data_IF_749510894435
#
_entry.id   IF_749510894435
#
_cell.length_a   1.000
_cell.length_b   1.000
_cell.length_c   1.000
_cell.angle_alpha   90.00
_cell.angle_beta   90.00
_cell.angle_gamma   90.00
#
_symmetry.space_group_name_H-M   'P 1'
#
loop_
_entity.id
_entity.type
_entity.pdbx_description
1 polymer ?
#
# COMPACT_ATOMS: atom_id res chain seq x y z
N UNK A 1 -14.69 -59.22 -1.88
CA UNK A 1 -15.55 -57.82 -2.19
C UNK A 1 -14.65 -57.12 -3.09
N UNK A 2 -13.72 -57.54 -4.37
CA UNK A 2 -12.27 -56.96 -4.66
C UNK A 2 -13.62 -55.66 -5.18
N UNK A 3 -13.25 -54.07 -4.96
CA UNK A 3 -13.69 -53.21 -5.33
C UNK A 3 -12.12 -52.99 -6.85
N UNK A 4 -12.91 -52.93 -7.76
CA UNK A 4 -12.14 -52.76 -9.11
C UNK A 4 -12.56 -51.30 -9.55
N UNK A 5 -10.77 -50.69 -9.36
CA UNK A 5 -10.92 -49.48 -9.74
C UNK A 5 -10.77 -48.90 -11.09
N UNK A 6 -12.19 -48.02 -11.55
CA UNK A 6 -12.01 -47.62 -13.32
C UNK A 6 -11.06 -46.38 -13.20
N UNK A 7 -9.93 -47.30 -14.47
CA UNK A 7 -9.22 -46.85 -14.71
C UNK A 7 -9.41 -45.80 -15.56
N UNK A 8 -9.93 -44.59 -15.70
CA UNK A 8 -10.41 -43.50 -16.55
C UNK A 8 -8.64 -43.34 -17.18
N UNK A 9 -8.59 -43.82 -18.72
CA UNK A 9 -7.66 -43.13 -19.69
C UNK A 9 -8.22 -41.93 -20.40
N UNK A 10 -7.23 -41.29 -19.37
CA UNK A 10 -7.40 -39.74 -20.30
C UNK A 10 -6.73 -39.78 -21.48
N UNK A 11 -7.51 -39.49 -22.33
CA UNK A 11 -7.32 -39.31 -23.96
C UNK A 11 -6.75 -38.11 -24.14
N UNK A 12 -5.92 -38.38 -25.05
CA UNK A 12 -4.93 -37.18 -25.58
C UNK A 12 -5.91 -35.81 -25.73
N UNK A 13 -6.84 -35.88 -26.67
CA UNK A 13 -7.92 -34.65 -26.62
C UNK A 13 -8.30 -34.32 -25.56
N UNK A 14 -8.63 -34.52 -24.48
CA UNK A 14 -9.27 -34.02 -23.44
C UNK A 14 -8.24 -33.89 -22.63
N UNK A 15 -6.90 -33.85 -22.62
CA UNK A 15 -5.12 -33.75 -21.88
C UNK A 15 -5.62 -31.96 -23.10
N UNK A 16 -5.57 -31.81 -23.86
CA UNK A 16 -5.71 -30.20 -24.68
C UNK A 16 -6.63 -29.69 -24.39
N UNK A 17 -7.91 -29.94 -24.66
CA UNK A 17 -8.98 -29.60 -24.24
C UNK A 17 -8.80 -29.11 -22.77
N UNK A 18 -8.27 -29.66 -21.54
CA UNK A 18 -8.36 -28.98 -20.40
C UNK A 18 -7.25 -27.87 -20.21
N UNK A 19 -6.06 -28.23 -20.93
CA UNK A 19 -4.77 -27.76 -21.13
C UNK A 19 -5.02 -26.07 -21.58
N UNK A 20 -5.61 -25.58 -22.78
CA UNK A 20 -6.26 -24.95 -23.10
C UNK A 20 -7.41 -23.97 -22.40
N UNK A 21 -8.14 -25.06 -21.65
CA UNK A 21 -9.45 -24.33 -20.66
C UNK A 21 -8.40 -23.52 -19.55
N UNK A 22 -7.31 -24.12 -18.86
CA UNK A 22 -6.66 -23.76 -17.97
C UNK A 22 -5.30 -22.76 -18.20
N UNK A 23 -5.50 -22.62 -19.35
CA UNK A 23 -4.21 -21.31 -19.96
C UNK A 23 -4.86 -19.95 -19.86
N UNK A 24 -6.12 -20.20 -20.69
CA UNK A 24 -7.24 -18.89 -20.59
C UNK A 24 -7.69 -18.77 -19.72
N UNK A 25 -8.29 -19.39 -18.72
CA UNK A 25 -8.40 -18.68 -17.50
C UNK A 25 -7.45 -17.96 -16.50
N UNK A 26 -6.34 -18.79 -16.73
CA UNK A 26 -5.09 -18.50 -16.10
C UNK A 26 -4.53 -17.03 -16.37
N UNK A 27 -4.77 -17.38 -17.88
CA UNK A 27 -3.93 -15.77 -18.82
C UNK A 27 -4.90 -14.67 -18.24
N UNK A 28 -6.23 -15.13 -17.85
CA UNK A 28 -7.48 -14.25 -17.51
C UNK A 28 -7.24 -13.45 -16.58
N UNK A 29 -7.18 -14.40 -15.31
CA UNK A 29 -7.07 -14.19 -13.94
C UNK A 29 -5.23 -13.23 -13.63
N UNK A 30 -4.83 -13.95 -14.38
CA UNK A 30 -3.27 -13.00 -14.57
C UNK A 30 -3.19 -11.30 -14.61
N UNK A 31 -4.52 -11.46 -16.67
CA UNK A 31 -4.54 -9.98 -16.76
C UNK A 31 -5.66 -9.44 -16.30
N UNK A 32 -6.39 -9.83 -15.12
CA UNK A 32 -7.04 -8.98 -14.22
C UNK A 32 -6.43 -8.80 -13.26
N UNK A 33 -5.29 -9.31 -12.54
CA UNK A 33 -4.50 -8.84 -11.09
C UNK A 33 -3.89 -7.80 -11.69
N UNK A 34 -3.33 -7.37 -12.40
CA UNK A 34 -2.11 -6.45 -12.75
C UNK A 34 -3.38 -5.12 -12.85
N UNK A 35 -4.79 -5.06 -13.13
CA UNK A 35 -5.29 -3.79 -12.70
C UNK A 35 -5.35 -3.92 -10.91
N UNK A 36 -4.78 -2.90 -10.50
CA UNK A 36 -4.95 -2.58 -9.44
C UNK A 36 -5.68 -1.35 -9.38
N UNK A 37 -7.01 -1.24 -8.41
CA UNK A 37 -8.07 -0.36 -8.31
C UNK A 37 -7.16 1.32 -8.52
N UNK A 38 -7.52 1.60 -9.66
CA UNK A 38 -7.56 3.03 -9.80
C UNK A 38 -8.53 3.70 -9.18
N UNK A 39 -8.54 4.58 -8.70
CA UNK A 39 -9.34 5.72 -7.96
C UNK A 39 -9.24 6.46 -9.04
N UNK A 40 -10.34 6.43 -10.11
CA UNK A 40 -10.73 7.27 -11.06
C UNK A 40 -10.88 8.66 -10.70
N UNK A 41 -9.28 9.25 -10.48
CA UNK A 41 -9.28 10.92 -10.38
C UNK A 41 -10.57 11.53 -11.01
N UNK A 42 -10.81 12.41 -11.08
CA UNK A 42 -11.37 13.42 -11.89
C UNK A 42 -10.95 13.98 -13.16
N UNK A 43 -11.08 13.67 -14.23
CA UNK A 43 -9.96 14.03 -15.20
C UNK A 43 -9.44 12.95 -15.95
N UNK A 44 -9.04 11.81 -14.93
CA UNK A 44 -8.10 10.66 -15.78
C UNK A 44 -9.16 10.04 -16.73
N UNK A 45 -9.08 9.99 -17.74
CA UNK A 45 -10.34 9.43 -18.73
C UNK A 45 -9.66 8.11 -19.14
N UNK A 46 -8.15 8.00 -19.62
CA UNK A 46 -7.56 6.85 -19.54
C UNK A 46 -6.71 5.79 -18.76
N UNK A 47 -7.03 6.17 -17.53
CA UNK A 47 -6.65 5.24 -16.26
C UNK A 47 -5.18 5.38 -15.92
N UNK A 48 -4.28 6.39 -15.97
CA UNK A 48 -2.94 6.28 -16.15
C UNK A 48 -2.38 7.01 -14.63
N UNK A 49 -3.92 7.18 -14.03
CA UNK A 49 -3.25 7.48 -12.86
C UNK A 49 -2.66 9.22 -13.06
N UNK A 50 -2.76 9.68 -14.24
CA UNK A 50 -2.23 11.21 -14.37
C UNK A 50 -3.23 11.65 -14.99
N UNK A 51 -3.54 13.23 -14.64
CA UNK A 51 -4.37 14.13 -15.23
C UNK A 51 -3.63 14.47 -16.03
N UNK A 52 -3.40 14.30 -17.23
CA UNK A 52 -2.45 15.16 -17.95
C UNK A 52 -2.45 15.29 -19.87
N UNK A 53 -1.91 15.91 -20.57
CA UNK A 53 -1.98 15.97 -22.10
C UNK A 53 -2.61 14.81 -23.06
N UNK A 54 -2.60 13.64 -21.97
CA UNK A 54 -3.00 12.08 -22.51
C UNK A 54 -4.34 12.25 -22.45
N UNK A 55 -4.66 12.77 -21.54
CA UNK A 55 -6.79 12.50 -21.34
C UNK A 55 -7.09 13.87 -22.08
N UNK A 56 -6.39 14.82 -22.48
CA UNK A 56 -6.82 15.57 -23.29
C UNK A 56 -6.95 15.10 -24.55
N UNK A 57 -5.48 14.39 -25.19
CA UNK A 57 -5.89 14.03 -26.49
C UNK A 57 -6.80 12.72 -26.48
N UNK A 58 -7.25 12.26 -24.91
CA UNK A 58 -8.54 11.32 -25.27
C UNK A 58 -9.36 11.80 -25.39
N UNK A 59 -9.97 12.73 -24.57
CA UNK A 59 -11.43 13.83 -24.90
C UNK A 59 -11.50 14.37 -26.32
N UNK A 60 -10.24 14.27 -26.97
CA UNK A 60 -10.29 15.45 -28.28
C UNK A 60 -10.20 13.81 -29.61
N UNK A 61 -9.77 12.68 -29.11
CA UNK A 61 -9.89 10.90 -30.07
C UNK A 61 -11.17 10.52 -30.16
N UNK A 62 -12.13 11.16 -29.02
CA UNK A 62 -13.67 11.20 -28.93
C UNK A 62 -14.59 11.51 -28.62
N UNK A 63 -14.02 13.24 -29.36
CA UNK A 63 -15.09 13.97 -29.44
C UNK A 63 -15.99 14.13 -29.92
N UNK A 64 -17.62 14.42 -29.57
CA UNK A 64 -18.98 14.24 -30.48
C UNK A 64 -19.30 12.60 -31.05
N UNK A 65 -18.80 12.14 -29.95
CA UNK A 65 -19.30 10.45 -29.91
C UNK A 65 -19.89 10.11 -28.46
N UNK A 66 -20.15 9.06 -28.15
CA UNK A 66 -20.83 8.38 -26.91
C UNK A 66 -20.08 7.28 -26.51
N UNK A 67 -18.75 7.52 -26.67
CA UNK A 67 -17.13 6.86 -26.68
C UNK A 67 -17.23 6.61 -25.25
N UNK A 68 -17.44 5.79 -24.03
CA UNK A 68 -16.93 6.09 -22.78
C UNK A 68 -15.70 6.67 -22.38
N UNK A 69 -14.93 6.47 -22.96
CA UNK A 69 -13.43 6.76 -22.74
C UNK A 69 -13.23 7.80 -22.82
N UNK A 70 -13.60 9.08 -23.18
CA UNK A 70 -13.89 10.38 -22.96
C UNK A 70 -14.60 10.84 -22.57
N UNK A 71 -15.97 10.19 -22.24
CA UNK A 71 -17.01 10.95 -21.24
C UNK A 71 -16.49 11.03 -19.70
N UNK A 72 -15.86 11.90 -19.51
CA UNK A 72 -15.45 12.39 -18.15
C UNK A 72 -16.69 12.10 -16.84
N UNK A 73 -17.48 13.20 -16.87
CA UNK A 73 -18.89 12.98 -16.82
C UNK A 73 -20.01 12.06 -16.53
N UNK A 74 -19.69 11.07 -17.43
CA UNK A 74 -20.77 10.08 -17.47
C UNK A 74 -22.04 10.28 -18.05
N UNK A 75 -21.76 11.69 -18.94
CA UNK A 75 -23.26 12.04 -19.79
C UNK A 75 -23.96 11.50 -20.53
N UNK A 76 -23.10 10.69 -21.32
CA UNK A 76 -23.39 9.86 -22.51
C UNK A 76 -22.78 10.16 -23.42
N UNK A 77 -22.26 11.41 -23.55
CA UNK A 77 -21.23 11.81 -24.58
C UNK A 77 -20.49 12.59 -24.41
N UNK A 78 -19.40 12.55 -25.37
CA UNK A 78 -17.52 13.35 -25.06
C UNK A 78 -17.91 14.87 -25.81
N UNK A 79 -18.43 15.98 -24.69
CA UNK A 79 -18.00 17.21 -25.24
C UNK A 79 -17.32 18.07 -24.65
N UNK A 80 -17.30 19.15 -25.03
CA UNK A 80 -16.58 20.13 -24.04
C UNK A 80 -16.84 20.34 -22.68
N UNK A 81 -17.75 19.86 -21.91
CA UNK A 81 -17.97 19.67 -20.70
C UNK A 81 -17.12 18.55 -20.52
N UNK A 82 -16.70 17.76 -20.98
CA UNK A 82 -15.55 16.82 -20.22
C UNK A 82 -13.85 17.47 -20.63
N UNK A 83 -13.97 18.28 -21.71
CA UNK A 83 -12.42 19.22 -21.66
C UNK A 83 -12.63 20.05 -20.14
N UNK A 84 -13.51 20.23 -20.12
CA UNK A 84 -13.04 21.27 -18.73
C UNK A 84 -12.79 20.57 -17.45
N UNK A 85 -13.38 18.94 -17.07
CA UNK A 85 -13.12 18.64 -16.09
C UNK A 85 -11.63 18.04 -16.19
N UNK A 86 -11.39 17.71 -17.50
CA UNK A 86 -9.55 17.28 -17.40
C UNK A 86 -9.21 18.71 -16.93
N UNK A 87 -9.20 19.78 -17.80
CA UNK A 87 -8.45 20.98 -17.32
C UNK A 87 -8.42 21.17 -15.84
N UNK A 88 -9.86 21.28 -15.18
CA UNK A 88 -10.33 21.62 -13.69
C UNK A 88 -9.31 21.03 -12.78
N UNK A 89 -8.55 19.43 -13.13
CA UNK A 89 -8.02 18.84 -12.43
C UNK A 89 -5.99 18.30 -13.28
N UNK A 90 -5.71 19.41 -14.47
CA UNK A 90 -4.90 18.62 -15.14
C UNK A 90 -3.40 19.53 -14.07
N UNK A 91 -2.80 17.82 -14.35
CA UNK A 91 -1.47 17.86 -13.40
C UNK A 91 -1.95 16.94 -12.14
N UNK A 92 -3.27 16.63 -11.86
CA UNK A 92 -3.18 15.93 -10.28
C UNK A 92 -2.56 14.63 -11.10
N UNK A 93 -2.43 13.77 -9.84
CA UNK A 93 -2.10 12.36 -10.15
C UNK A 93 -2.01 11.89 -8.46
N UNK A 94 -2.89 10.83 -9.07
CA UNK A 94 -3.26 9.74 -8.06
C UNK A 94 -1.72 9.26 -7.57
N UNK A 95 -0.93 9.79 -6.92
CA UNK A 95 -0.17 8.97 -5.93
C UNK A 95 -0.83 7.80 -5.18
N UNK A 96 -0.89 6.85 -5.56
CA UNK A 96 -1.40 5.98 -4.38
C UNK A 96 -0.96 6.34 -2.96
N UNK A 97 -1.34 6.15 -1.80
CA UNK A 97 -0.87 6.50 -0.61
C UNK A 97 0.74 5.77 -0.86
N UNK A 98 1.29 6.75 -0.52
CA UNK A 98 2.80 5.99 -0.23
C UNK A 98 2.50 5.63 0.99
N UNK A 99 2.28 5.00 1.43
CA UNK A 99 2.37 3.79 2.61
C UNK A 99 2.60 4.04 3.58
N UNK A 100 3.18 5.60 4.07
CA UNK A 100 3.93 6.05 4.49
C UNK A 100 4.25 5.47 5.73
N UNK A 101 5.07 4.00 6.09
CA UNK A 101 5.56 4.29 7.81
C UNK A 101 6.20 5.13 8.08
N UNK A 102 5.71 5.97 9.18
CA UNK A 102 5.92 7.64 9.29
C UNK A 102 5.51 7.55 11.19
N UNK A 103 7.03 8.24 11.37
CA UNK A 103 7.18 8.47 12.95
C UNK A 103 6.33 9.69 13.12
N UNK A 104 5.62 9.97 14.12
CA UNK A 104 4.70 10.55 14.50
C UNK A 104 5.30 11.09 16.21
N UNK A 105 5.48 11.90 16.04
CA UNK A 105 6.22 12.91 17.90
C UNK A 105 4.39 12.96 18.75
N UNK A 106 4.76 12.33 19.73
CA UNK A 106 3.56 12.20 20.95
C UNK A 106 3.42 12.92 21.95
N UNK A 107 4.97 13.18 22.45
CA UNK A 107 5.14 13.68 23.80
C UNK A 107 6.40 14.09 23.25
N UNK A 108 6.69 15.41 23.12
CA UNK A 108 7.86 16.25 22.84
C UNK A 108 8.78 16.97 24.02
N UNK A 109 9.76 16.56 24.31
CA UNK A 109 9.57 17.09 25.66
C UNK A 109 10.29 18.44 25.96
N UNK A 110 11.34 18.89 24.42
CA UNK A 110 12.06 19.75 24.79
C UNK A 110 11.42 21.05 23.65
N UNK A 111 10.25 20.28 23.04
CA UNK A 111 9.74 21.18 21.64
C UNK A 111 10.49 21.76 20.26
N UNK A 112 11.72 20.80 20.37
CA UNK A 112 12.10 20.94 19.01
C UNK A 112 11.83 20.24 17.69
N UNK A 113 10.55 19.31 17.88
CA UNK A 113 9.87 19.16 17.06
C UNK A 113 10.98 17.45 16.12
N UNK A 114 12.03 17.48 16.99
CA UNK A 114 12.69 16.06 16.57
C UNK A 114 12.73 15.09 17.47
N UNK A 115 12.89 14.05 17.40
CA UNK A 115 12.72 13.05 18.05
C UNK A 115 14.18 12.84 19.23
N UNK A 116 13.94 13.13 20.50
CA UNK A 116 15.09 13.07 21.47
C UNK A 116 14.73 12.08 22.48
N UNK A 117 16.20 11.87 23.65
CA UNK A 117 16.14 10.87 24.72
C UNK A 117 14.76 11.56 25.80
N UNK A 118 13.70 10.51 26.42
CA UNK A 118 12.12 11.26 26.96
C UNK A 118 11.28 11.53 25.97
N UNK A 119 11.63 11.62 25.08
CA UNK A 119 10.26 11.95 23.70
C UNK A 119 9.21 10.15 23.58
N UNK A 120 8.58 10.55 23.62
CA UNK A 120 7.07 9.78 22.92
C UNK A 120 7.08 10.04 21.34
N UNK A 121 6.96 9.04 20.51
CA UNK A 121 7.02 8.54 19.65
C UNK A 121 5.57 7.41 19.50
N UNK A 122 4.57 7.61 18.05
CA UNK A 122 4.46 6.60 17.64
C UNK A 122 4.32 6.68 16.14
N UNK A 123 3.35 5.30 15.26
CA UNK A 123 3.88 5.18 14.23
C UNK A 123 2.42 5.63 13.42
N UNK A 124 2.57 5.94 12.17
CA UNK A 124 1.26 6.12 11.36
C UNK A 124 1.39 5.39 10.13
N UNK A 125 0.58 4.37 9.29
CA UNK A 125 0.92 3.94 8.10
C UNK A 125 -0.24 3.18 7.92
N UNK A 126 -0.70 3.09 6.73
CA UNK A 126 -2.15 2.67 5.94
C UNK A 126 -1.51 1.58 5.87
N UNK A 127 -2.40 0.46 6.23
CA UNK A 127 -2.38 -1.24 5.69
C UNK A 127 -3.86 -1.97 5.61
N UNK A 128 -3.49 -2.79 4.76
CA UNK A 128 -4.66 -4.11 4.75
C UNK A 128 -4.54 -5.45 6.08
N UNK A 129 -3.18 -4.90 6.05
CA UNK A 129 -3.23 -6.19 7.20
C UNK A 129 -4.42 -6.19 8.66
N UNK A 130 -4.52 -7.48 9.19
CA UNK A 130 -5.61 -7.25 10.34
C UNK A 130 -5.19 -6.98 11.34
N UNK A 131 -3.64 -7.67 11.34
CA UNK A 131 -2.92 -7.40 12.55
C UNK A 131 -1.11 -7.06 12.46
N UNK A 132 -1.20 -5.70 11.66
CA UNK A 132 0.17 -5.08 11.77
C UNK A 132 0.85 -5.30 13.05
N UNK A 133 2.34 -4.90 12.99
CA UNK A 133 3.00 -4.73 14.62
C UNK A 133 4.09 -3.87 14.22
N UNK A 134 4.58 -3.04 14.71
CA UNK A 134 5.66 -2.59 14.49
C UNK A 134 6.52 -3.04 15.88
N UNK A 135 7.71 -3.38 15.34
CA UNK A 135 8.95 -3.39 16.13
C UNK A 135 10.13 -2.06 16.07
N UNK A 136 9.97 -1.68 17.31
CA UNK A 136 11.19 -0.35 17.51
C UNK A 136 12.42 -1.16 17.93
N UNK A 137 13.63 -1.02 17.30
CA UNK A 137 14.85 -1.12 17.98
C UNK A 137 15.90 0.09 17.74
N UNK A 138 16.57 0.12 19.21
CA UNK A 138 17.13 1.49 19.09
C UNK A 138 18.80 1.01 19.64
N UNK A 139 19.84 1.50 18.99
CA UNK A 139 20.87 1.40 19.21
C UNK A 139 21.77 2.33 19.69
N UNK A 140 23.07 2.53 20.50
CA UNK A 140 23.60 3.23 21.38
C UNK A 140 25.26 2.55 20.74
N UNK A 141 25.99 3.31 19.78
CA UNK A 141 27.39 2.38 19.80
C UNK A 141 27.71 1.09 19.16
N UNK A 142 26.09 0.52 18.66
CA UNK A 142 25.73 -0.51 18.05
C UNK A 142 25.41 -1.44 19.14
N UNK A 143 25.41 -1.08 20.57
CA UNK A 143 24.35 -2.20 21.29
C UNK A 143 22.94 -1.81 21.79
N UNK A 144 22.47 -2.82 21.59
CA UNK A 144 20.65 -2.63 21.37
C UNK A 144 20.87 -2.26 23.23
N UNK A 145 19.79 -1.01 23.04
CA UNK A 145 19.67 -0.24 24.06
C UNK A 145 18.04 0.23 24.24
N UNK A 146 17.00 -0.09 23.32
CA UNK A 146 15.59 -0.59 24.03
C UNK A 146 15.24 -1.26 22.74
N UNK A 147 14.55 -2.24 22.74
CA UNK A 147 13.32 -3.09 22.07
C UNK A 147 12.23 -3.20 22.53
N UNK A 148 11.20 -2.92 21.20
CA UNK A 148 9.53 -3.09 21.70
C UNK A 148 8.71 -3.34 20.79
N UNK A 149 8.06 -4.09 20.77
CA UNK A 149 7.05 -4.27 19.50
C UNK A 149 5.30 -4.60 19.86
N UNK A 150 4.97 -3.59 19.24
CA UNK A 150 3.36 -3.67 19.59
C UNK A 150 2.38 -3.55 18.22
N UNK A 151 0.97 -4.17 18.36
CA UNK A 151 0.65 -4.35 17.74
C UNK A 151 -0.35 -3.30 17.11
N UNK A 152 -0.73 -2.93 16.06
CA UNK A 152 -1.41 -1.72 15.58
C UNK A 152 -3.26 -2.01 14.67
N UNK A 153 -3.82 -2.50 16.12
CA UNK A 153 -5.05 -2.89 15.23
C UNK A 153 -6.14 -2.56 16.61
N UNK A 154 -7.77 -2.73 16.35
CA UNK A 154 -8.57 -2.60 17.27
C UNK A 154 -8.42 -3.43 18.52
N UNK A 155 -7.84 -4.66 18.56
CA UNK A 155 -8.11 -5.66 19.56
C UNK A 155 -6.42 -5.56 20.44
N UNK A 156 -5.75 -4.66 20.20
CA UNK A 156 -4.65 -4.38 21.02
C UNK A 156 -4.98 -4.28 22.20
N UNK A 157 -4.01 -5.06 23.70
CA UNK A 157 -4.23 -4.49 24.76
C UNK A 157 -4.02 -3.50 24.94
N UNK A 158 -2.59 -2.58 24.39
CA UNK A 158 -1.43 -1.70 25.27
C UNK A 158 -1.66 -0.70 24.29
N UNK A 159 -0.88 0.39 24.60
CA UNK A 159 -0.61 1.55 24.43
C UNK A 159 0.31 1.54 22.83
N UNK A 160 0.11 1.85 21.98
CA UNK A 160 1.15 2.30 20.79
C UNK A 160 1.83 3.29 21.11
N UNK A 161 2.43 3.66 21.96
CA UNK A 161 3.38 5.16 22.19
C UNK A 161 4.68 4.47 22.76
N UNK A 162 5.87 4.67 21.72
CA UNK A 162 7.04 4.94 22.26
C UNK A 162 8.02 5.45 22.89
N UNK A 163 8.50 5.08 24.45
CA UNK A 163 8.89 6.26 24.42
C UNK A 163 10.56 5.81 24.56
N UNK A 164 11.39 6.86 24.13
CA UNK A 164 12.40 7.06 23.67
C UNK A 164 13.85 7.36 24.82
N UNK A 165 13.65 5.97 25.59
CA UNK A 165 14.38 5.77 27.11
C UNK A 165 13.80 6.67 27.53
N UNK A 166 14.34 7.31 29.72
CA UNK A 166 15.09 5.56 29.53
C UNK A 166 14.90 4.06 29.88
N UNK A 167 15.79 3.35 29.38
CA UNK A 167 15.79 1.55 29.66
C UNK A 167 17.37 1.45 30.72
N UNK A 168 17.25 0.45 31.42
CA UNK A 168 18.00 0.11 32.02
C UNK A 168 19.37 0.01 32.32
N UNK A 169 19.48 -0.34 30.48
CA UNK A 169 21.12 0.05 29.35
C UNK A 169 21.28 1.61 29.03
N UNK A 170 19.78 1.95 28.84
CA UNK A 170 20.03 3.33 27.65
C UNK A 170 19.30 4.70 28.74
N UNK A 171 20.61 5.01 29.33
CA UNK A 171 20.60 6.39 30.48
C UNK A 171 20.48 7.51 29.92
N UNK A 172 20.98 8.15 28.99
CA UNK A 172 21.56 9.47 28.21
C UNK A 172 22.01 9.05 27.01
N UNK A 173 21.93 10.12 26.29
CA UNK A 173 22.85 10.20 24.92
C UNK A 173 21.94 10.12 23.79
N UNK A 174 22.59 10.18 22.47
CA UNK A 174 22.10 9.40 21.17
C UNK A 174 21.80 8.09 20.79
N UNK A 175 20.65 8.03 20.35
CA UNK A 175 20.58 6.35 19.60
C UNK A 175 20.21 6.37 18.57
N UNK A 176 20.42 5.18 17.08
CA UNK A 176 19.92 5.16 16.21
C UNK A 176 18.88 3.92 16.29
N UNK A 177 17.45 4.32 15.93
CA UNK A 177 16.45 3.49 15.85
C UNK A 177 15.94 3.34 14.48
N UNK A 178 15.44 1.97 14.24
CA UNK A 178 15.23 1.23 13.70
C UNK A 178 13.62 0.86 13.96
N UNK A 179 12.60 1.20 13.25
CA UNK A 179 11.42 0.95 13.33
C UNK A 179 10.93 -0.29 11.73
N UNK A 180 10.24 -1.40 12.35
CA UNK A 180 10.00 -2.41 11.43
C UNK A 180 8.70 -3.13 11.14
N UNK A 181 8.03 -2.63 10.29
CA UNK A 181 6.79 -2.36 10.62
C UNK A 181 6.14 -3.87 9.51
N UNK A 182 5.79 -5.11 10.34
CA UNK A 182 5.37 -6.48 9.69
C UNK A 182 3.63 -6.40 9.55
N UNK A 183 3.42 -6.45 8.42
CA UNK A 183 2.11 -6.70 7.89
C UNK A 183 2.11 -7.99 7.13
N UNK A 184 1.55 -8.79 8.21
CA UNK A 184 0.73 -10.55 7.91
C UNK A 184 -0.72 -10.34 7.09
N UNK A 185 -0.37 -10.58 5.73
CA UNK A 185 -1.13 -10.41 4.37
C UNK A 185 -1.19 -11.61 3.83
N UNK A 186 -2.31 -12.94 4.69
CA UNK A 186 -2.56 -14.30 3.85
C UNK A 186 -1.42 -14.82 4.97
N UNK A 187 -0.79 -15.61 4.08
CA UNK A 187 0.32 -16.64 4.07
C UNK A 187 2.03 -15.60 3.82
N UNK A 188 1.57 -14.02 3.47
CA UNK A 188 2.63 -13.17 2.77
C UNK A 188 3.17 -12.62 4.20
N UNK A 189 4.29 -11.79 4.21
CA UNK A 189 4.64 -10.69 5.08
C UNK A 189 4.99 -9.53 4.88
N UNK A 190 4.56 -8.63 4.50
CA UNK A 190 4.79 -7.49 4.12
C UNK A 190 6.17 -6.43 5.30
N UNK A 191 6.81 -6.20 4.67
CA UNK A 191 8.19 -5.66 5.82
C UNK A 191 8.38 -4.70 5.27
N UNK A 192 8.42 -3.16 6.18
CA UNK A 192 8.36 -1.93 5.60
C UNK A 192 9.44 -1.54 6.96
N UNK A 193 10.40 -1.03 6.51
CA UNK A 193 11.37 -0.56 7.79
C UNK A 193 12.01 1.06 7.49
N UNK A 194 12.11 1.71 8.62
CA UNK A 194 12.35 3.49 9.00
C UNK A 194 13.48 3.29 9.67
N UNK A 195 14.46 4.30 9.56
CA UNK A 195 15.34 4.21 10.33
C UNK A 195 15.29 5.86 11.01
N UNK A 196 15.68 6.23 11.88
CA UNK A 196 15.36 7.84 12.66
C UNK A 196 16.54 7.88 13.79
N UNK A 197 17.37 8.87 13.89
CA UNK A 197 18.13 9.34 15.21
C UNK A 197 17.24 9.80 16.21
N UNK A 198 17.45 9.59 17.27
CA UNK A 198 17.44 10.26 18.78
C UNK A 198 18.55 10.67 19.20
N UNK A 199 17.92 12.42 18.97
CA UNK A 199 19.29 12.92 19.24
C UNK A 199 19.25 13.09 21.71
N UNK A 200 19.93 13.47 22.20
CA UNK A 200 20.49 13.38 23.71
C UNK A 200 19.49 14.18 24.34
#
# INVERSE_FOLDING_TARGET
MKAQLRNNKFSKPQLLIFTLVFALIGGILIYRSFAASNPNLPGDVNNDNVVDITDLSTILTYFNTTDTRGDADSSGRVDITDLSIVLSHYGSRYTAPTDGFKLVMVTDANSDGLPNFKDVVTFSFTSLSTTPSVKLECFQNGVLVSSETDGFYPDYPWDTNYELGPTYVWTSGSANCTATLNEPIGRKNKITTMNFTVNP
#
